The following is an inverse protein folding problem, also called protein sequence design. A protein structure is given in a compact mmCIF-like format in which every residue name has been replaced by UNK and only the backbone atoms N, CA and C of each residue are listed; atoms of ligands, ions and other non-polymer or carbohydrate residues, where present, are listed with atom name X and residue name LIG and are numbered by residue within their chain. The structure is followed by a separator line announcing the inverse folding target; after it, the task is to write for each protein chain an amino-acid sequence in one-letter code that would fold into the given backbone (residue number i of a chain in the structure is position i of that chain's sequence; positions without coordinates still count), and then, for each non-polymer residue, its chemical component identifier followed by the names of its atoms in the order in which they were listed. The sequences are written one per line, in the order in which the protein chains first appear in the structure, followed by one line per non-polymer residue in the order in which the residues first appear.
data_IF_268242146849
#
_entry.id   IF_268242146849
#
_cell.length_a   1.000
_cell.length_b   1.000
_cell.length_c   1.000
_cell.angle_alpha   90.00
_cell.angle_beta   90.00
_cell.angle_gamma   90.00
#
_symmetry.space_group_name_H-M   'P 1'
#
loop_
_entity.id
_entity.type
_entity.pdbx_description
1 polymer ?
#
# COMPACT_ATOMS: atom_id res chain seq x y z
N UNK A 1 5.02 24.25 -17.64
CA UNK A 1 4.02 23.64 -17.38
C UNK A 1 4.36 22.94 -15.90
N UNK A 2 4.08 23.34 -14.61
CA UNK A 2 4.59 23.16 -13.20
C UNK A 2 3.68 21.64 -13.00
N UNK A 3 3.96 20.43 -13.29
CA UNK A 3 3.43 19.66 -12.77
C UNK A 3 3.41 19.94 -10.81
N UNK A 4 2.58 19.48 -10.52
CA UNK A 4 2.07 19.87 -9.13
C UNK A 4 2.93 18.94 -8.46
N UNK A 5 3.78 18.72 -7.76
CA UNK A 5 4.65 17.86 -7.40
C UNK A 5 4.31 17.24 -6.36
N UNK A 6 3.12 16.98 -5.49
CA UNK A 6 3.07 16.53 -4.10
C UNK A 6 3.88 15.18 -4.41
N UNK A 7 4.30 14.85 -3.58
CA UNK A 7 4.69 13.48 -3.37
C UNK A 7 3.24 12.56 -3.59
N UNK A 8 3.74 11.82 -4.79
CA UNK A 8 2.28 10.31 -4.69
C UNK A 8 3.49 9.31 -3.33
N UNK A 9 2.43 9.62 -2.42
CA UNK A 9 2.80 8.17 -1.09
C UNK A 9 2.70 6.74 -2.29
N UNK A 10 3.89 6.01 -1.99
CA UNK A 10 4.06 4.57 -2.78
C UNK A 10 2.59 4.04 -2.49
N UNK A 11 2.49 3.38 -3.00
CA UNK A 11 1.35 1.74 -3.08
C UNK A 11 1.45 0.79 -3.09
N UNK A 12 0.51 0.23 -2.22
CA UNK A 12 0.17 -1.32 -2.35
C UNK A 12 -0.55 -1.55 -1.87
N UNK A 13 -1.33 -2.87 -3.43
CA UNK A 13 -2.45 -3.10 -3.57
C UNK A 13 -2.83 -4.52 -2.78
N UNK A 14 -3.55 -4.63 -1.78
CA UNK A 14 -4.49 -6.21 -1.22
C UNK A 14 -5.52 -6.60 -1.96
N UNK A 15 -5.31 -7.86 -1.84
CA UNK A 15 -6.59 -8.61 -2.23
C UNK A 15 -7.82 -8.19 -1.45
N UNK A 16 -9.37 -8.04 -1.59
CA UNK A 16 -10.20 -7.98 -1.18
C UNK A 16 -10.50 -9.29 -0.13
N UNK A 17 -9.39 -10.40 0.33
CA UNK A 17 -9.73 -11.10 1.32
C UNK A 17 -8.65 -10.89 2.20
N UNK A 18 -8.01 -10.01 2.44
CA UNK A 18 -6.88 -9.28 2.90
C UNK A 18 -7.75 -8.01 3.81
N UNK A 19 -8.15 -7.79 3.33
CA UNK A 19 -9.14 -6.24 3.38
C UNK A 19 -9.66 -6.05 4.88
N UNK A 20 -10.06 -7.12 5.24
CA UNK A 20 -11.00 -6.83 6.76
C UNK A 20 -9.73 -7.64 8.34
N UNK A 21 -9.20 -8.07 7.11
CA UNK A 21 -8.16 -8.14 8.69
C UNK A 21 -6.99 -7.19 8.67
N UNK A 22 -6.34 -6.41 7.65
CA UNK A 22 -5.70 -5.43 7.59
C UNK A 22 -6.62 -4.11 8.26
N UNK A 23 -7.73 -3.31 7.72
CA UNK A 23 -8.66 -2.83 8.15
C UNK A 23 -8.80 -2.66 9.72
N UNK A 24 -8.58 -3.98 10.35
CA UNK A 24 -8.23 -3.78 11.93
C UNK A 24 -7.05 -3.83 12.65
N UNK A 25 -6.01 -3.60 11.59
CA UNK A 25 -4.54 -3.38 12.36
C UNK A 25 -3.38 -4.56 12.07
N UNK A 26 -4.44 -5.67 11.64
CA UNK A 26 -3.31 -6.99 10.73
C UNK A 26 -1.95 -6.33 9.86
N UNK A 27 -1.12 -7.07 9.60
CA UNK A 27 0.12 -7.09 8.53
C UNK A 27 -0.47 -7.63 7.60
N UNK A 28 0.66 -6.93 6.40
CA UNK A 28 0.08 -7.36 5.30
C UNK A 28 1.35 -8.51 4.94
N UNK A 29 1.04 -9.22 4.31
CA UNK A 29 2.05 -10.37 3.75
C UNK A 29 2.12 -10.25 2.46
N UNK A 30 3.52 -10.52 1.31
CA UNK A 30 3.80 -10.40 0.18
C UNK A 30 2.66 -11.27 -0.53
N UNK A 31 2.31 -12.67 -0.19
CA UNK A 31 0.69 -13.49 -0.86
C UNK A 31 -0.48 -12.55 -0.63
N UNK A 32 -0.62 -11.64 -0.24
CA UNK A 32 -1.66 -10.74 -0.18
C UNK A 32 -1.99 -9.49 -1.29
N UNK A 33 -0.26 -9.29 -1.54
CA UNK A 33 -0.07 -8.51 -2.59
C UNK A 33 -0.59 -8.55 -4.12
N UNK A 34 -1.34 -7.63 -4.53
CA UNK A 34 -2.12 -7.98 -5.96
C UNK A 34 -1.10 -7.18 -7.22
N UNK A 35 -0.71 -5.49 -6.74
CA UNK A 35 -0.09 -4.90 -7.08
C UNK A 35 0.61 -4.46 -6.12
N UNK A 36 1.71 -3.22 -6.81
CA UNK A 36 2.70 -2.66 -5.79
C UNK A 36 3.57 -1.75 -6.55
N UNK A 37 3.84 -0.37 -6.04
CA UNK A 37 4.83 0.38 -6.70
C UNK A 37 6.36 -0.10 -6.94
N UNK A 38 6.83 -0.56 -8.18
CA UNK A 38 7.98 -1.19 -8.14
C UNK A 38 9.25 -0.36 -7.24
N UNK A 39 8.88 0.62 -7.01
CA UNK A 39 10.11 1.68 -6.42
C UNK A 39 10.38 1.62 -4.76
N UNK A 40 9.37 0.92 -4.36
CA UNK A 40 9.29 0.94 -2.85
C UNK A 40 10.62 0.20 -2.50
N UNK A 41 10.97 0.47 -1.18
CA UNK A 41 12.25 0.14 -0.55
C UNK A 41 11.93 0.45 0.56
N UNK A 42 13.12 -1.00 1.75
CA UNK A 42 12.60 -1.35 2.77
C UNK A 42 12.89 -0.03 3.67
N UNK A 43 11.79 -0.10 4.91
CA UNK A 43 11.82 1.13 5.72
C UNK A 43 10.70 2.37 5.48
N UNK A 44 10.23 1.83 4.07
CA UNK A 44 9.40 3.48 3.23
C UNK A 44 8.20 3.16 4.36
N UNK A 45 7.34 4.01 3.97
CA UNK A 45 5.86 4.51 4.90
C UNK A 45 5.12 4.16 3.28
N UNK A 46 4.42 3.00 3.36
CA UNK A 46 3.49 2.85 2.01
C UNK A 46 2.09 3.15 2.42
N UNK A 47 1.47 3.81 1.18
CA UNK A 47 -0.23 3.43 1.36
C UNK A 47 -0.72 2.20 1.09
N UNK A 48 -1.44 1.37 1.91
CA UNK A 48 -2.32 0.09 1.87
C UNK A 48 -3.75 0.64 1.29
N UNK A 49 -3.97 -0.26 -0.14
CA UNK A 49 -5.03 0.32 -0.58
C UNK A 49 -5.65 -1.15 -0.77
N UNK A 50 -7.55 -0.85 -1.22
CA UNK A 50 -8.12 -1.94 -1.59
C UNK A 50 -8.18 -1.77 -3.57
N UNK A 51 -8.21 -2.88 -3.94
CA UNK A 51 -8.50 -2.65 -5.88
C UNK A 51 -9.10 -1.66 -6.53
N UNK A 52 -10.37 -0.78 -5.50
CA UNK A 52 -10.72 -0.05 -5.92
C UNK A 52 -9.96 1.40 -5.73
N UNK A 53 -8.70 1.33 -5.49
CA UNK A 53 -8.21 2.46 -4.64
C UNK A 53 -8.50 3.31 -3.48
N UNK A 54 -9.23 2.92 -2.53
CA UNK A 54 -9.54 2.85 -1.58
C UNK A 54 -8.36 2.41 -0.25
N UNK A 55 -8.40 3.54 0.63
CA UNK A 55 -7.16 3.99 1.30
C UNK A 55 -7.97 2.73 2.67
N UNK A 56 -6.67 1.75 2.83
CA UNK A 56 -7.35 1.22 4.08
C UNK A 56 -6.24 1.30 5.26
N UNK A 57 -5.02 1.56 4.90
CA UNK A 57 -4.01 2.50 6.34
C UNK A 57 -2.78 3.11 5.63
N UNK A 58 -1.68 3.07 6.32
CA UNK A 58 -0.42 3.11 5.76
C UNK A 58 0.17 2.30 6.73
N UNK A 59 1.46 2.00 6.41
CA UNK A 59 2.45 0.79 6.90
C UNK A 59 4.13 1.33 6.66
N UNK A 60 4.95 0.60 6.96
CA UNK A 60 6.40 0.62 6.95
C UNK A 60 6.61 -0.78 6.30
N UNK A 61 7.23 -0.58 5.13
CA UNK A 61 7.48 -1.52 4.43
C UNK A 61 8.75 -2.44 4.83
N UNK A 62 8.87 -3.39 4.85
CA UNK A 62 9.74 -4.70 5.22
C UNK A 62 9.67 -5.62 3.97
N UNK A 63 10.44 -6.02 3.19
CA UNK A 63 10.67 -6.76 2.23
C UNK A 63 11.60 -8.10 2.52
#
# INVERSE_FOLDING_TARGET
MSVNKTPRRKRLVISDAAVPFVARGGRVFGRQVIDADLDIVDGEEVLVVDRNDRVITTTRAIL
#
